data_IF_921087510157
#
_entry.id   IF_921087510157
#
_cell.length_a   1.000
_cell.length_b   1.000
_cell.length_c   1.000
_cell.angle_alpha   90.00
_cell.angle_beta   90.00
_cell.angle_gamma   90.00
#
_symmetry.space_group_name_H-M   'P 1'
#
loop_
_entity.id
_entity.type
_entity.pdbx_description
1 polymer ?
#
# COMPACT_ATOMS: atom_id res chain seq x y z
N UNK A 1 6.23 -6.12 -14.00
CA UNK A 1 5.15 -5.65 -13.65
C UNK A 1 4.56 -6.17 -12.27
N UNK A 2 5.28 -5.49 -11.11
CA UNK A 2 4.54 -6.82 -9.74
C UNK A 2 2.82 -6.60 -10.20
N UNK A 3 2.39 -7.82 -9.96
CA UNK A 3 1.08 -7.70 -9.34
C UNK A 3 0.43 -8.86 -8.50
N UNK A 4 -0.65 -8.83 -7.67
CA UNK A 4 -0.52 -9.74 -6.34
C UNK A 4 -2.33 -10.10 -6.72
N UNK A 5 -2.68 -11.46 -6.40
CA UNK A 5 -3.72 -11.41 -5.98
C UNK A 5 -4.20 -11.98 -4.56
N UNK A 6 -5.17 -11.00 -3.86
CA UNK A 6 -5.22 -11.08 -2.47
C UNK A 6 -6.35 -12.26 -2.51
N UNK A 7 -6.25 -12.93 -1.78
CA UNK A 7 -7.05 -14.31 -1.05
C UNK A 7 -7.55 -14.56 0.39
N UNK A 8 -9.11 -14.88 0.56
CA UNK A 8 -9.52 -14.90 1.64
C UNK A 8 -8.98 -16.11 2.82
N UNK A 9 -9.30 -16.15 3.87
CA UNK A 9 -9.03 -17.58 4.73
C UNK A 9 -9.57 -18.73 4.01
N UNK A 10 -10.34 -18.88 2.95
CA UNK A 10 -10.64 -20.21 2.04
C UNK A 10 -9.87 -20.00 1.12
N UNK A 11 -8.44 -19.47 0.92
CA UNK A 11 -7.34 -19.66 -0.17
C UNK A 11 -8.29 -19.67 -1.54
N UNK A 12 -7.34 -20.14 -2.98
CA UNK A 12 -7.50 -19.65 -4.06
C UNK A 12 -9.41 -19.39 -4.29
N UNK A 13 -10.43 -20.11 -3.40
CA UNK A 13 -11.59 -20.70 -3.91
C UNK A 13 -12.16 -19.07 -3.56
N UNK A 14 -11.92 -17.84 -2.56
CA UNK A 14 -11.96 -17.04 -1.92
C UNK A 14 -11.75 -15.79 -2.45
N UNK A 15 -11.21 -15.27 -3.70
CA UNK A 15 -10.67 -14.12 -4.35
C UNK A 15 -11.12 -13.06 -3.49
N UNK A 16 -10.54 -12.10 -3.22
CA UNK A 16 -10.59 -10.74 -2.14
C UNK A 16 -10.80 -9.57 -3.27
N UNK A 17 -9.42 -9.58 -4.04
CA UNK A 17 -9.42 -8.29 -4.93
C UNK A 17 -7.65 -8.62 -6.09
N UNK A 18 -7.45 -7.73 -5.67
CA UNK A 18 -6.06 -7.73 -6.92
C UNK A 18 -5.27 -6.26 -6.34
N UNK A 19 -4.15 -6.64 -6.26
CA UNK A 19 -2.96 -5.30 -6.38
C UNK A 19 -2.44 -5.20 -7.34
N UNK A 20 -1.85 -3.69 -8.15
CA UNK A 20 -1.05 -3.59 -9.32
C UNK A 20 -0.64 -2.15 -9.06
N UNK A 21 0.90 -2.64 -9.35
CA UNK A 21 1.72 -1.70 -9.06
C UNK A 21 1.87 -1.08 -10.93
N UNK A 22 1.42 0.25 -11.36
CA UNK A 22 1.55 0.65 -12.27
C UNK A 22 3.15 1.90 -12.84
N UNK A 23 3.57 1.45 -11.90
CA UNK A 23 5.18 1.34 -12.55
C UNK A 23 5.33 3.23 -13.18
N UNK A 24 4.87 3.72 -12.47
CA UNK A 24 4.88 5.09 -12.75
C UNK A 24 6.30 6.13 -12.37
N UNK A 25 6.77 6.33 -13.28
CA UNK A 25 8.19 6.94 -13.58
C UNK A 25 8.17 8.62 -12.40
N UNK A 26 8.69 8.32 -11.09
CA UNK A 26 8.84 9.16 -10.00
C UNK A 26 8.41 9.02 -8.96
N UNK A 27 6.93 8.15 -9.28
CA UNK A 27 5.74 8.21 -8.49
C UNK A 27 5.64 6.60 -8.12
N UNK A 28 5.59 5.96 -6.37
CA UNK A 28 5.43 4.78 -6.27
C UNK A 28 3.75 5.11 -5.67
N UNK A 29 3.39 4.06 -6.83
CA UNK A 29 2.08 4.25 -7.20
C UNK A 29 1.35 2.75 -6.92
N UNK A 30 0.37 1.97 -5.90
CA UNK A 30 -0.16 0.82 -6.17
C UNK A 30 -1.73 0.93 -5.74
N UNK A 31 -2.48 0.39 -7.12
CA UNK A 31 -3.62 0.04 -6.83
C UNK A 31 -4.57 -1.20 -6.41
N UNK A 32 -5.59 -1.35 -5.75
CA UNK A 32 -6.29 -2.32 -5.17
C UNK A 32 -7.54 -2.22 -6.15
N UNK A 33 -7.76 -3.46 -6.63
CA UNK A 33 -9.30 -3.64 -7.33
C UNK A 33 -9.94 -5.05 -6.19
N UNK A 34 -11.14 -4.81 -6.45
CA UNK A 34 -11.97 -5.78 -5.71
C UNK A 34 -12.04 -6.42 -6.82
N UNK A 35 -12.97 -7.89 -6.46
CA UNK A 35 -13.52 -8.52 -6.92
C UNK A 35 -13.42 -8.84 -8.75
N UNK A 36 -14.49 -7.80 -8.37
CA UNK A 36 -14.73 -7.29 -10.10
C UNK A 36 -13.20 -7.14 -10.69
N UNK A 37 -12.16 -7.27 -10.67
CA UNK A 37 -11.22 -7.40 -10.97
C UNK A 37 -10.51 -5.84 -11.72
N UNK A 38 -9.22 -5.56 -12.88
CA UNK A 38 -9.03 -4.17 -13.35
C UNK A 38 -9.51 -3.54 -14.10
N UNK A 39 -10.68 -4.39 -14.31
CA UNK A 39 -11.78 -3.44 -15.30
C UNK A 39 -12.78 -2.36 -14.74
N UNK A 40 -12.96 -2.88 -13.37
CA UNK A 40 -13.58 -1.47 -12.41
C UNK A 40 -12.54 -0.57 -12.13
N UNK A 41 -12.84 0.33 -11.53
CA UNK A 41 -12.31 1.55 -11.05
C UNK A 41 -11.97 1.42 -9.59
N UNK A 42 -10.18 1.30 -9.20
CA UNK A 42 -9.55 1.37 -8.31
C UNK A 42 -10.19 1.28 -6.95
N UNK A 43 -10.55 0.73 -5.92
CA UNK A 43 -11.19 0.67 -4.66
C UNK A 43 -10.02 2.08 -4.14
N UNK A 44 -9.11 1.25 -4.07
CA UNK A 44 -7.69 2.55 -3.50
C UNK A 44 -6.62 2.22 -3.86
N UNK A 45 -6.03 3.36 -3.81
CA UNK A 45 -5.03 4.01 -4.87
C UNK A 45 -3.79 4.18 -3.19
N UNK A 46 -2.68 3.55 -3.20
CA UNK A 46 -1.88 4.14 -2.69
C UNK A 46 -0.63 4.93 -2.99
N UNK A 47 -0.33 6.18 -3.09
CA UNK A 47 0.19 7.02 -3.71
C UNK A 47 1.65 7.19 -2.69
N UNK A 48 2.56 7.43 -2.74
CA UNK A 48 3.64 8.59 -2.74
C UNK A 48 5.10 8.67 -3.55
N UNK A 49 5.92 9.81 -3.07
CA UNK A 49 6.77 10.25 -4.19
C UNK A 49 7.99 9.27 -3.81
N UNK A 50 8.65 9.40 -4.79
CA UNK A 50 10.14 8.14 -4.85
C UNK A 50 11.25 9.60 -4.43
N UNK A 51 10.77 10.75 -4.66
CA UNK A 51 11.94 12.15 -4.02
C UNK A 51 11.84 12.41 -2.51
N UNK A 52 11.13 11.19 -1.70
CA UNK A 52 11.00 11.73 0.02
C UNK A 52 12.90 11.50 0.32
N UNK A 53 13.24 11.84 0.89
CA UNK A 53 14.15 11.84 1.60
C UNK A 53 14.38 10.31 2.51
N UNK A 54 13.46 9.56 3.16
CA UNK A 54 13.08 8.46 3.22
C UNK A 54 13.81 7.47 2.47
N UNK A 55 13.11 7.48 0.90
CA UNK A 55 13.46 6.60 -0.03
C UNK A 55 14.92 6.45 -0.80
N UNK A 56 15.67 7.93 -0.14
CA UNK A 56 17.21 8.04 -0.38
C UNK A 56 18.28 7.39 0.49
N UNK A 57 17.48 8.03 1.78
CA UNK A 57 18.17 7.83 3.12
C UNK A 57 17.13 6.79 4.18
N UNK A 58 17.15 5.12 3.65
CA UNK A 58 15.98 4.56 4.63
C UNK A 58 16.61 5.04 6.22
N UNK A 59 17.67 5.42 6.69
CA UNK A 59 17.37 5.02 8.25
C UNK A 59 17.36 6.82 8.69
N UNK A 60 17.47 7.93 7.60
CA UNK A 60 17.16 9.74 8.07
C UNK A 60 16.07 10.23 8.48
N UNK A 61 14.98 9.50 7.33
CA UNK A 61 13.70 9.58 7.69
C UNK A 61 12.58 8.97 7.32
N UNK A 62 11.65 8.68 7.55
CA UNK A 62 10.19 7.89 7.46
C UNK A 62 9.87 8.31 5.83
N UNK A 63 9.30 7.32 5.57
CA UNK A 63 8.68 7.47 4.22
C UNK A 63 7.00 7.14 4.61
N UNK A 64 5.92 8.53 3.66
CA UNK A 64 4.74 8.44 3.64
C UNK A 64 3.95 8.16 2.48
N UNK A 65 3.25 7.15 2.98
CA UNK A 65 2.18 7.14 1.43
C UNK A 65 0.61 7.25 1.88
N UNK A 66 0.04 8.01 1.33
CA UNK A 66 -1.16 8.51 1.37
C UNK A 66 -2.51 7.18 0.79
N UNK A 67 -3.12 6.26 1.70
CA UNK A 67 -4.08 5.67 0.89
C UNK A 67 -5.25 6.42 0.25
N UNK A 68 -5.80 6.48 -0.80
CA UNK A 68 -7.25 7.54 -1.33
C UNK A 68 -7.94 6.44 -2.00
N UNK A 69 -9.27 6.64 -1.47
CA UNK A 69 -10.82 6.17 -2.29
C UNK A 69 -10.26 6.13 -3.68
N UNK A 70 -11.11 5.46 -4.53
CA UNK A 70 -11.86 5.92 -5.55
C UNK A 70 -12.63 7.55 -6.27
N UNK A 71 -12.58 8.27 -4.78
CA UNK A 71 -13.07 9.54 -5.06
C UNK A 71 -11.71 10.29 -5.23
N UNK A 72 -10.17 9.77 -4.32
CA UNK A 72 -9.31 10.97 -4.37
C UNK A 72 -9.33 11.16 -2.88
N UNK A 73 -10.37 10.54 -2.07
CA UNK A 73 -10.08 10.75 -0.75
C UNK A 73 -9.13 10.17 0.05
N UNK A 74 -8.45 11.03 0.97
CA UNK A 74 -7.95 10.08 2.26
C UNK A 74 -8.24 9.09 2.85
N UNK A 75 -7.94 7.77 2.72
CA UNK A 75 -8.87 7.24 3.69
C UNK A 75 -7.47 6.50 5.19
N UNK A 76 -6.88 6.26 4.57
CA UNK A 76 -5.57 5.66 5.27
C UNK A 76 -4.35 6.19 5.23
N UNK A 77 -3.19 6.40 6.13
CA UNK A 77 -1.53 6.25 5.72
C UNK A 77 -0.93 5.27 5.81
N UNK A 78 0.12 4.90 5.15
CA UNK A 78 0.86 3.80 5.60
C UNK A 78 2.63 4.90 5.75
N UNK A 79 3.13 4.67 6.58
CA UNK A 79 4.07 5.60 7.05
C UNK A 79 5.44 4.26 7.24
N UNK A 80 6.63 3.84 6.53
CA UNK A 80 7.39 3.23 6.81
C UNK A 80 8.37 4.07 7.65
N UNK A 81 8.51 3.39 8.51
CA UNK A 81 9.67 4.34 9.87
C UNK A 81 11.08 3.93 9.46
N UNK A 82 11.61 4.89 9.54
CA UNK A 82 13.25 5.01 9.56
C UNK A 82 13.96 3.98 10.26
N UNK A 83 14.55 3.26 9.17
CA UNK A 83 15.68 2.06 9.79
C UNK A 83 16.71 2.53 10.59
N UNK A 84 16.77 1.38 11.84
CA UNK A 84 17.96 1.44 12.91
C UNK A 84 19.13 1.14 11.85
N UNK A 85 20.59 1.03 12.33
CA UNK A 85 22.00 0.53 11.70
C UNK A 85 21.39 -0.51 11.82
N UNK A 86 21.02 -1.70 12.63
CA UNK A 86 20.95 -3.18 12.81
C UNK A 86 19.34 -3.70 11.89
N UNK A 87 19.00 -2.65 11.78
CA UNK A 87 17.35 -3.49 10.88
C UNK A 87 17.89 -2.94 9.66
N UNK A 88 18.71 -2.35 9.10
CA UNK A 88 19.50 -2.25 7.69
C UNK A 88 20.32 -3.89 7.22
N UNK A 89 20.99 -3.81 8.14
CA UNK A 89 21.65 -5.11 8.16
C UNK A 89 20.70 -6.30 7.97
N UNK A 90 19.95 -6.53 8.83
CA UNK A 90 18.15 -7.71 8.94
C UNK A 90 17.60 -7.75 7.67
N UNK A 91 18.12 -6.56 7.09
CA UNK A 91 16.79 -6.01 6.06
C UNK A 91 15.30 -5.77 6.47
N UNK A 92 14.85 -5.62 7.78
CA UNK A 92 13.83 -5.79 8.29
C UNK A 92 13.19 -4.04 7.74
N UNK A 93 11.69 -4.47 7.92
CA UNK A 93 11.18 -2.76 7.68
C UNK A 93 9.73 -3.04 8.45
N UNK A 94 9.69 -1.77 9.19
CA UNK A 94 8.66 -0.99 9.95
C UNK A 94 7.98 0.01 9.26
N UNK A 95 6.08 -0.72 9.19
CA UNK A 95 5.52 0.17 8.98
C UNK A 95 4.65 0.21 9.80
N UNK A 96 3.91 1.82 9.59
CA UNK A 96 2.75 2.33 10.78
C UNK A 96 1.49 2.47 9.40
N UNK A 97 0.44 1.61 9.93
CA UNK A 97 -0.74 1.75 9.33
C UNK A 97 -1.70 2.65 9.59
N UNK A 98 -2.01 3.51 9.72
CA UNK A 98 -3.42 4.09 10.49
C UNK A 98 -4.66 4.01 9.08
N UNK A 99 -5.43 3.60 9.88
CA UNK A 99 -6.94 3.54 9.27
C UNK A 99 -8.04 4.87 9.60
N UNK A 100 -8.97 5.36 8.62
CA UNK A 100 -9.47 5.84 8.71
C UNK A 100 -10.52 5.28 9.95
N UNK A 101 -11.36 6.38 10.82
CA UNK A 101 -12.51 5.84 11.13
C UNK A 101 -13.69 5.02 10.52
N UNK A 102 -13.79 5.40 9.53
CA UNK A 102 -14.97 4.84 8.45
C UNK A 102 -14.77 3.86 7.48
N UNK A 103 -13.30 3.14 7.80
CA UNK A 103 -12.86 1.97 7.22
C UNK A 103 -13.85 0.56 7.96
N UNK A 104 -14.38 -0.44 6.80
CA UNK A 104 -14.94 -1.33 7.08
C UNK A 104 -13.57 -2.45 7.13
N UNK A 105 -14.14 -3.34 8.11
CA UNK A 105 -12.99 -4.67 8.15
C UNK A 105 -12.39 -5.12 6.91
N UNK A 106 -13.38 -5.17 5.88
CA UNK A 106 -12.74 -6.02 4.38
C UNK A 106 -12.18 -5.08 3.84
N UNK A 107 -12.10 -3.77 3.67
CA UNK A 107 -11.55 -2.50 3.42
C UNK A 107 -9.98 -2.41 4.01
N UNK A 108 -10.39 -2.78 5.24
CA UNK A 108 -8.51 -3.07 5.94
C UNK A 108 -7.78 -4.18 5.29
N UNK A 109 -8.14 -5.06 5.16
CA UNK A 109 -7.82 -6.46 4.73
C UNK A 109 -7.03 -6.34 3.02
N UNK A 110 -7.41 -5.43 2.40
CA UNK A 110 -7.32 -5.03 1.28
C UNK A 110 -6.39 -4.04 1.18
N UNK A 111 -5.75 -3.05 2.17
CA UNK A 111 -4.39 -2.68 2.31
C UNK A 111 -3.44 -2.70 3.10
N UNK A 112 -3.38 -4.44 3.86
CA UNK A 112 -2.38 -4.64 4.21
C UNK A 112 -2.16 -6.17 3.94
#
# INVERSE_FOLDING_TARGET
>A
RPSFTVTGPGGEGDLLGTIEDPCRCCTMDQRVYGKDGKDSSPLFTTVGSICQFGMCCQCCASVHFDVKDSYSNPVASIEKMPLTCVEMLCKTNRFLVNFGQDMTPESKRMVL
#
